data_IF_321928174002
#
_entry.id   IF_321928174002
#
_cell.length_a   1.000
_cell.length_b   1.000
_cell.length_c   1.000
_cell.angle_alpha   90.00
_cell.angle_beta   90.00
_cell.angle_gamma   90.00
#
_symmetry.space_group_name_H-M   'P 1'
#
loop_
_entity.id
_entity.type
_entity.pdbx_description
1 polymer ?
#
# COMPACT_ATOMS: atom_id res chain seq x y z
N UNK A 1 45.16 -31.70 41.21
CA UNK A 1 43.87 -32.76 40.95
C UNK A 1 43.03 -31.63 40.49
N UNK A 2 43.00 -31.56 39.12
CA UNK A 2 42.35 -29.88 38.70
C UNK A 2 41.11 -30.89 37.58
N UNK A 3 39.71 -30.41 37.96
CA UNK A 3 38.96 -31.27 36.83
C UNK A 3 38.37 -30.23 36.02
N UNK A 4 38.75 -29.91 35.03
CA UNK A 4 38.07 -29.21 33.89
C UNK A 4 36.84 -29.45 33.44
N UNK A 5 35.68 -28.79 33.35
CA UNK A 5 34.53 -28.63 32.97
C UNK A 5 34.00 -28.10 31.82
N UNK A 6 33.92 -29.28 30.71
CA UNK A 6 33.88 -29.20 29.35
C UNK A 6 32.22 -28.64 29.52
N UNK A 7 32.05 -27.62 28.58
CA UNK A 7 30.74 -26.69 28.54
C UNK A 7 30.45 -27.36 26.85
N UNK A 8 29.34 -28.23 26.83
CA UNK A 8 28.54 -28.40 26.01
C UNK A 8 28.09 -27.63 25.00
N UNK A 9 28.36 -27.27 24.14
CA UNK A 9 27.56 -26.04 22.89
C UNK A 9 26.54 -27.15 22.31
N UNK A 10 25.69 -26.77 22.72
CA UNK A 10 24.41 -27.60 22.00
C UNK A 10 24.11 -26.87 20.12
N UNK A 11 24.73 -27.15 19.51
CA UNK A 11 24.13 -26.91 18.04
C UNK A 11 22.86 -27.31 17.54
N UNK A 12 22.32 -25.64 17.71
CA UNK A 12 20.53 -25.90 17.07
C UNK A 12 20.81 -26.44 15.77
N UNK A 13 20.28 -27.31 14.91
CA UNK A 13 20.30 -27.92 13.78
C UNK A 13 18.77 -26.65 13.46
N UNK A 14 18.67 -25.65 12.30
CA UNK A 14 17.77 -25.42 11.86
C UNK A 14 17.39 -26.23 11.08
N UNK A 15 16.27 -26.65 11.36
CA UNK A 15 15.52 -27.74 10.20
C UNK A 15 15.08 -26.80 8.83
N UNK A 16 15.98 -27.15 8.03
CA UNK A 16 15.54 -26.54 6.65
C UNK A 16 14.12 -27.00 6.01
N UNK A 17 12.96 -26.74 5.91
CA UNK A 17 11.88 -26.82 5.48
C UNK A 17 11.96 -27.00 3.92
N UNK A 18 12.14 -27.84 3.24
CA UNK A 18 12.21 -28.33 2.08
C UNK A 18 10.74 -28.27 1.38
N UNK A 19 10.60 -26.46 1.01
CA UNK A 19 9.46 -26.03 0.47
C UNK A 19 9.85 -26.59 -1.11
N UNK A 20 8.66 -27.45 -1.39
CA UNK A 20 8.67 -28.26 -2.95
C UNK A 20 8.17 -27.02 -3.94
N UNK A 21 9.65 -26.53 -4.45
CA UNK A 21 9.14 -25.28 -5.43
C UNK A 21 8.66 -25.62 -6.59
N UNK A 22 7.21 -25.59 -6.89
CA UNK A 22 6.56 -25.34 -8.42
C UNK A 22 7.03 -24.39 -8.68
N UNK A 23 7.19 -23.74 -9.40
CA UNK A 23 8.03 -22.62 -10.08
C UNK A 23 6.19 -22.01 -10.12
N UNK A 24 5.87 -21.41 -9.66
CA UNK A 24 4.58 -20.56 -9.73
C UNK A 24 4.60 -19.06 -9.78
N UNK A 25 4.31 -18.88 -11.50
CA UNK A 25 4.08 -17.37 -11.68
C UNK A 25 3.31 -16.35 -10.34
N UNK A 26 4.19 -15.49 -9.55
CA UNK A 26 3.02 -14.70 -9.04
C UNK A 26 2.47 -14.06 -9.46
N UNK A 27 1.49 -13.60 -9.64
CA UNK A 27 0.78 -13.07 -10.90
C UNK A 27 0.56 -11.81 -9.91
N UNK A 28 0.25 -11.16 -10.88
CA UNK A 28 0.24 -9.45 -10.56
C UNK A 28 -1.14 -9.30 -9.49
N UNK A 29 -1.91 -10.23 -9.46
CA UNK A 29 -3.00 -10.01 -8.55
C UNK A 29 -2.45 -10.07 -6.90
N UNK A 30 -1.24 -11.21 -6.76
CA UNK A 30 -1.01 -11.46 -5.35
C UNK A 30 0.01 -10.36 -4.75
N UNK A 31 0.50 -9.66 -5.75
CA UNK A 31 1.51 -8.18 -4.77
C UNK A 31 0.82 -7.21 -4.58
N UNK A 32 -0.47 -7.13 -4.85
CA UNK A 32 -1.67 -5.66 -4.45
C UNK A 32 -1.66 -6.20 -3.16
N UNK A 33 -2.47 -7.81 -2.95
CA UNK A 33 -2.30 -8.15 -1.90
C UNK A 33 -1.64 -7.71 -0.91
N UNK A 34 -0.02 -8.51 -0.77
CA UNK A 34 1.01 -7.95 0.03
C UNK A 34 1.25 -6.62 0.62
N UNK A 35 1.06 -5.98 -0.48
CA UNK A 35 1.19 -4.69 -0.21
C UNK A 35 -0.06 -3.86 0.44
N UNK A 36 -1.21 -4.41 0.49
CA UNK A 36 -2.63 -4.14 1.47
C UNK A 36 -2.10 -4.88 2.87
N UNK A 37 -1.53 -6.09 2.62
CA UNK A 37 -1.99 -6.69 4.18
C UNK A 37 -0.59 -5.79 5.06
N UNK A 38 0.52 -5.43 4.30
CA UNK A 38 2.06 -4.94 4.89
C UNK A 38 1.00 -3.45 5.48
N UNK A 39 0.31 -2.87 4.31
CA UNK A 39 0.38 -1.21 5.41
C UNK A 39 -0.83 -1.85 6.10
N UNK A 40 -1.59 -2.58 7.03
CA UNK A 40 -2.69 -2.84 7.63
C UNK A 40 -1.78 -3.71 8.67
N UNK A 41 -0.59 -4.40 8.68
CA UNK A 41 0.15 -4.74 9.79
C UNK A 41 0.92 -3.23 10.20
N UNK A 42 1.73 -2.57 9.25
CA UNK A 42 2.32 -1.34 9.75
C UNK A 42 1.27 -0.05 10.73
N UNK A 43 -0.04 -0.23 9.95
CA UNK A 43 -1.13 0.43 10.69
C UNK A 43 -1.23 0.27 11.95
N UNK A 44 -1.58 -1.16 12.20
CA UNK A 44 -2.37 -1.70 13.75
C UNK A 44 -0.76 -2.10 14.78
N UNK A 45 0.43 -2.42 14.18
CA UNK A 45 1.88 -2.04 15.13
C UNK A 45 2.34 -0.43 15.49
N UNK A 46 0.97 0.55 14.93
CA UNK A 46 1.58 1.97 15.79
C UNK A 46 0.38 2.28 15.87
N UNK A 47 -0.55 2.01 17.03
CA UNK A 47 -1.56 2.82 17.35
C UNK A 47 -1.68 3.68 17.61
N UNK A 48 -0.22 4.57 18.53
CA UNK A 48 -0.27 5.86 19.62
C UNK A 48 -0.01 6.96 17.95
N UNK A 49 1.00 6.82 16.95
CA UNK A 49 0.85 7.92 15.60
C UNK A 49 -0.43 7.64 15.13
N UNK A 50 -1.23 6.54 14.78
CA UNK A 50 -2.55 6.31 14.16
C UNK A 50 -3.16 6.75 14.80
N UNK A 51 -3.83 6.87 15.97
CA UNK A 51 -4.76 7.58 16.78
C UNK A 51 -4.83 9.42 16.72
N UNK A 52 -3.22 9.70 16.24
CA UNK A 52 -2.91 10.94 16.73
C UNK A 52 -3.09 11.53 15.13
N UNK A 53 -2.83 10.63 14.39
CA UNK A 53 -3.22 11.16 12.90
C UNK A 53 -4.79 10.82 12.59
N UNK A 54 -5.42 9.95 13.03
CA UNK A 54 -7.22 9.89 13.09
C UNK A 54 -7.73 11.09 13.43
N UNK A 55 -7.73 11.45 14.81
CA UNK A 55 -7.89 12.35 15.66
C UNK A 55 -8.15 13.61 14.66
N UNK A 56 -6.90 14.14 14.47
CA UNK A 56 -5.94 15.24 13.70
C UNK A 56 -6.38 15.46 12.03
N UNK A 57 -7.25 13.91 11.41
CA UNK A 57 -7.15 14.43 10.56
C UNK A 57 -5.55 14.18 9.30
N UNK A 58 -4.36 14.34 10.47
CA UNK A 58 -3.14 14.93 9.54
C UNK A 58 -2.55 13.71 8.81
N UNK A 59 -2.52 13.73 7.63
CA UNK A 59 -1.66 13.37 6.59
C UNK A 59 -0.31 12.57 7.08
N UNK A 60 -0.27 11.21 6.82
CA UNK A 60 0.88 10.56 7.73
C UNK A 60 1.68 9.50 6.53
N UNK A 61 1.46 9.91 5.20
CA UNK A 61 2.09 9.46 3.67
C UNK A 61 3.31 9.39 3.98
N UNK A 62 4.25 10.50 4.24
CA UNK A 62 5.69 10.16 4.16
C UNK A 62 6.30 9.47 5.40
N UNK A 63 4.86 9.43 6.75
CA UNK A 63 5.60 8.16 7.14
C UNK A 63 5.61 6.93 7.10
N UNK A 64 4.04 6.57 6.19
CA UNK A 64 3.73 5.29 5.75
C UNK A 64 4.82 5.11 5.07
N UNK A 65 5.75 5.41 3.97
CA UNK A 65 6.01 5.22 2.80
C UNK A 65 7.89 4.44 3.88
N UNK A 66 8.23 4.85 4.86
CA UNK A 66 9.28 4.66 5.53
C UNK A 66 9.29 3.59 6.29
N UNK A 67 7.89 3.64 7.09
CA UNK A 67 7.85 2.38 7.88
C UNK A 67 7.33 1.06 6.84
N UNK A 68 6.64 1.34 5.60
CA UNK A 68 6.49 0.43 4.59
C UNK A 68 7.62 -0.09 4.15
N UNK A 69 8.69 0.55 3.50
CA UNK A 69 10.25 0.36 3.09
C UNK A 69 10.80 -0.58 4.31
N UNK A 70 10.87 -0.48 5.99
CA UNK A 70 11.12 -1.10 6.98
C UNK A 70 10.48 -2.76 6.91
N UNK A 71 9.38 -2.28 6.78
CA UNK A 71 8.31 -3.32 6.86
C UNK A 71 8.55 -4.76 5.85
N UNK A 72 8.39 -4.35 4.94
CA UNK A 72 8.55 -5.32 3.37
C UNK A 72 10.71 -5.55 3.38
N UNK A 73 11.38 -5.05 4.33
CA UNK A 73 12.64 -5.55 4.19
C UNK A 73 12.36 -6.66 4.94
N UNK A 74 11.92 -6.93 6.58
CA UNK A 74 11.13 -7.32 7.61
C UNK A 74 10.78 -8.86 6.33
N UNK A 75 10.23 -8.72 5.46
CA UNK A 75 9.08 -9.50 5.17
C UNK A 75 9.84 -10.29 4.10
N UNK A 76 11.47 -9.69 3.85
CA UNK A 76 12.28 -10.61 2.49
C UNK A 76 12.40 -9.77 1.36
N UNK A 77 11.32 -8.62 1.32
CA UNK A 77 11.39 -7.71 -0.10
C UNK A 77 13.59 -7.58 -0.06
N UNK A 78 13.43 -7.05 -1.32
CA UNK A 78 15.07 -6.44 -2.27
C UNK A 78 14.73 -5.53 -2.53
N UNK A 79 16.04 -4.95 -2.65
CA UNK A 79 16.03 -3.62 -3.87
C UNK A 79 14.82 -2.34 -3.08
N UNK A 80 14.65 -2.48 -2.30
CA UNK A 80 14.17 -1.44 -1.31
C UNK A 80 14.32 -0.25 -1.48
N UNK A 81 13.83 1.12 -2.21
CA UNK A 81 14.25 2.41 -2.61
C UNK A 81 12.88 2.90 -2.37
N UNK A 82 13.05 3.77 -1.64
CA UNK A 82 11.88 5.38 -1.28
C UNK A 82 12.10 6.33 -1.60
N UNK A 83 11.44 6.81 -2.50
CA UNK A 83 11.28 8.19 -3.74
C UNK A 83 12.38 7.52 -4.80
N UNK A 84 12.14 6.40 -5.53
CA UNK A 84 13.14 6.01 -6.40
C UNK A 84 12.48 6.60 -7.96
N UNK A 85 13.59 7.29 -8.59
CA UNK A 85 13.31 7.98 -9.57
C UNK A 85 12.77 6.57 -10.87
N UNK A 86 11.43 7.10 -11.65
CA UNK A 86 11.29 6.27 -12.25
C UNK A 86 11.81 6.91 -13.49
N UNK A 87 12.23 6.12 -14.99
CA UNK A 87 12.14 6.06 -16.47
C UNK A 87 10.95 6.15 -17.47
N UNK A 88 10.60 7.33 -17.06
CA UNK A 88 9.49 7.87 -18.16
C UNK A 88 10.11 8.64 -19.13
N UNK A 89 10.08 8.11 -20.26
CA UNK A 89 10.09 8.63 -21.48
C UNK A 89 10.08 10.21 -21.99
N UNK A 90 11.09 11.51 -21.63
CA UNK A 90 11.32 12.42 -21.60
C UNK A 90 11.03 13.22 -20.48
N UNK A 91 10.65 12.84 -19.28
CA UNK A 91 10.27 13.65 -18.08
C UNK A 91 11.72 12.84 -16.91
N UNK A 92 12.52 12.98 -16.53
CA UNK A 92 14.07 13.21 -15.77
C UNK A 92 13.34 13.63 -14.56
N UNK A 93 11.94 13.54 -13.93
CA UNK A 93 11.73 13.76 -12.56
C UNK A 93 10.49 13.09 -11.90
N UNK A 94 10.12 12.15 -12.61
CA UNK A 94 9.30 11.44 -11.73
C UNK A 94 9.82 10.31 -11.05
N UNK A 95 9.18 10.32 -9.67
CA UNK A 95 9.64 9.28 -8.07
C UNK A 95 8.13 8.68 -7.92
N UNK A 96 8.38 7.14 -7.81
CA UNK A 96 7.48 6.56 -7.29
C UNK A 96 7.65 6.44 -5.64
N UNK A 97 6.81 6.79 -4.88
CA UNK A 97 6.98 7.22 -3.62
C UNK A 97 7.76 5.65 -2.59
N UNK A 98 7.27 4.71 -3.48
CA UNK A 98 7.99 3.46 -2.84
C UNK A 98 8.10 2.28 -3.84
N UNK A 99 9.79 1.22 -3.80
CA UNK A 99 9.84 0.75 -4.62
C UNK A 99 10.47 -0.61 -4.03
N UNK A 100 10.13 -1.89 -4.59
CA UNK A 100 10.99 -3.04 -4.18
C UNK A 100 10.48 -4.27 -5.32
N UNK A 101 11.70 -5.16 -4.97
CA UNK A 101 11.54 -6.57 -5.77
C UNK A 101 11.25 -7.56 -4.74
N UNK A 102 10.24 -8.35 -5.34
CA UNK A 102 9.65 -9.45 -5.15
C UNK A 102 9.40 -10.57 -5.68
N UNK A 103 10.01 -11.47 -5.12
CA UNK A 103 10.25 -12.70 -5.94
C UNK A 103 10.83 -12.67 -8.06
N UNK A 104 11.38 -11.98 -7.67
CA UNK A 104 12.45 -11.62 -9.01
C UNK A 104 11.51 -10.19 -9.78
N UNK A 105 10.46 -9.99 -9.49
CA UNK A 105 9.61 -8.67 -10.55
C UNK A 105 9.85 -7.86 -8.99
N UNK A 106 10.36 -6.18 -9.82
CA UNK A 106 10.17 -5.25 -9.50
C UNK A 106 8.61 -4.16 -9.50
N UNK A 107 8.19 -3.67 -8.58
CA UNK A 107 6.99 -3.31 -8.06
C UNK A 107 7.49 -1.97 -7.83
N UNK A 108 6.46 -1.13 -8.19
CA UNK A 108 6.91 0.75 -7.86
C UNK A 108 4.94 1.01 -7.49
N UNK A 109 5.25 1.64 -6.15
CA UNK A 109 4.30 2.06 -5.17
C UNK A 109 3.78 3.60 -5.20
N UNK A 110 2.78 3.88 -5.74
CA UNK A 110 2.41 5.44 -5.39
C UNK A 110 1.47 5.21 -3.88
N UNK A 111 1.77 6.01 -3.15
CA UNK A 111 0.93 6.24 -2.19
C UNK A 111 0.34 7.31 -1.70
N UNK A 112 -0.89 6.92 -1.39
CA UNK A 112 -1.72 8.31 -0.77
C UNK A 112 -2.86 8.12 0.59
N UNK A 113 -2.77 9.34 1.34
CA UNK A 113 -3.65 8.77 2.26
C UNK A 113 -4.86 10.48 2.37
N UNK A 114 -5.92 9.93 1.60
CA UNK A 114 -6.93 10.66 1.37
C UNK A 114 -7.71 10.79 2.91
N UNK A 115 -7.90 11.62 3.43
CA UNK A 115 -8.54 12.13 4.79
C UNK A 115 -10.38 12.45 4.49
N UNK A 116 -11.01 11.63 4.93
CA UNK A 116 -12.59 11.89 4.56
C UNK A 116 -13.32 13.09 4.98
N UNK A 117 -13.80 14.04 5.47
CA UNK A 117 -14.76 14.65 5.95
C UNK A 117 -15.78 14.67 6.69
N UNK A 118 -15.90 13.17 6.95
CA UNK A 118 -17.10 12.76 7.65
C UNK A 118 -16.93 12.97 8.90
N UNK A 119 -18.49 13.66 9.96
CA UNK A 119 -18.33 13.77 11.11
C UNK A 119 -18.46 12.35 11.93
N UNK A 120 -17.73 12.28 12.96
CA UNK A 120 -17.19 11.20 13.99
C UNK A 120 -16.92 11.76 14.87
N UNK A 121 -17.29 11.18 16.44
CA UNK A 121 -16.78 11.41 17.67
C UNK A 121 -15.39 11.14 18.07
N UNK A 122 -14.64 12.66 18.44
CA UNK A 122 -13.35 12.15 19.35
C UNK A 122 -12.56 12.31 17.74
N UNK A 123 -12.91 13.27 16.05
CA UNK A 123 -12.37 13.33 15.51
C UNK A 123 -12.31 15.07 15.27
N UNK A 124 -11.09 15.67 14.67
CA UNK A 124 -11.21 16.97 14.84
C UNK A 124 -12.24 17.22 13.26
N UNK A 125 -13.44 18.29 12.84
CA UNK A 125 -13.90 18.65 11.74
C UNK A 125 -12.82 18.91 10.88
N UNK A 126 -13.09 18.73 9.27
CA UNK A 126 -12.55 19.24 8.36
C UNK A 126 -14.15 19.84 7.29
N UNK A 127 -13.74 20.55 6.75
CA UNK A 127 -14.47 21.10 6.02
C UNK A 127 -14.27 21.57 4.73
N UNK A 128 -13.34 20.65 3.97
CA UNK A 128 -12.76 20.32 2.96
C UNK A 128 -13.30 19.55 2.31
N UNK A 129 -13.06 19.65 1.01
CA UNK A 129 -14.17 18.43 -0.26
C UNK A 129 -13.35 17.29 -0.37
N UNK A 130 -13.52 16.33 -0.06
CA UNK A 130 -12.62 15.09 -0.14
C UNK A 130 -12.32 14.47 -1.70
N UNK A 131 -13.26 15.08 -2.72
CA UNK A 131 -13.39 14.86 -4.07
C UNK A 131 -11.64 15.05 -4.52
N UNK A 132 -10.93 16.10 -3.98
CA UNK A 132 -9.77 16.46 -4.42
C UNK A 132 -8.83 15.48 -3.93
N UNK A 133 -8.62 15.26 -2.87
CA UNK A 133 -7.98 14.19 -2.43
C UNK A 133 -8.03 12.55 -3.44
N UNK A 134 -9.64 12.55 -3.90
CA UNK A 134 -9.52 11.31 -5.47
C UNK A 134 -8.92 11.40 -6.44
N UNK A 135 -9.08 12.60 -6.50
CA UNK A 135 -8.42 13.03 -8.37
C UNK A 135 -6.94 13.15 -8.28
N UNK A 136 -6.11 13.51 -7.09
CA UNK A 136 -4.72 12.91 -6.71
C UNK A 136 -4.42 11.39 -6.85
N UNK A 137 -5.14 10.58 -6.34
CA UNK A 137 -5.61 8.85 -6.54
C UNK A 137 -5.20 8.81 -8.09
N UNK A 138 -5.85 9.13 -8.96
CA UNK A 138 -6.75 9.39 -10.67
C UNK A 138 -4.86 9.80 -11.13
N UNK A 139 -4.93 10.59 -10.72
CA UNK A 139 -3.84 11.38 -11.51
C UNK A 139 -2.40 10.74 -11.45
N UNK A 140 -2.04 10.27 -10.21
CA UNK A 140 -0.74 9.41 -9.82
C UNK A 140 -0.88 8.02 -10.68
N UNK A 141 -2.35 7.38 -10.78
CA UNK A 141 -2.29 6.14 -11.16
C UNK A 141 -2.66 6.14 -13.19
N UNK A 142 -2.32 7.64 -13.60
CA UNK A 142 -2.79 7.16 -14.94
C UNK A 142 -1.11 7.50 -15.39
N UNK A 143 -0.22 8.63 -14.29
CA UNK A 143 1.14 8.65 -14.67
C UNK A 143 2.16 7.53 -14.13
N UNK A 144 1.52 6.49 -13.67
CA UNK A 144 1.62 5.15 -12.80
C UNK A 144 2.36 4.43 -14.49
N UNK A 145 3.27 5.11 -14.99
CA UNK A 145 3.32 3.99 -16.64
C UNK A 145 5.19 3.70 -16.52
N UNK A 146 5.78 3.04 -16.09
CA UNK A 146 7.06 1.85 -16.27
C UNK A 146 6.86 0.98 -17.36
N UNK A 147 8.06 1.03 -18.06
CA UNK A 147 8.25 -0.34 -18.59
C UNK A 147 8.69 -1.20 -18.20
N UNK A 148 9.86 -1.05 -17.00
CA UNK A 148 10.67 -1.87 -16.60
C UNK A 148 10.20 -2.27 -14.76
N UNK A 149 8.87 -2.03 -14.63
CA UNK A 149 8.34 -2.20 -13.10
C UNK A 149 6.69 -2.88 -13.19
N UNK A 150 6.42 -3.38 -12.38
CA UNK A 150 4.56 -3.41 -12.33
C UNK A 150 4.31 -2.14 -11.43
N UNK A 151 3.59 -1.40 -11.73
CA UNK A 151 3.27 -0.15 -11.12
C UNK A 151 2.09 -0.37 -10.24
N UNK A 152 2.03 0.04 -9.17
CA UNK A 152 0.54 -0.41 -7.77
C UNK A 152 0.35 0.96 -7.68
N UNK A 153 -0.83 1.02 -7.21
CA UNK A 153 -1.41 2.37 -6.55
C UNK A 153 -2.24 1.77 -5.11
N UNK A 154 -1.67 2.53 -3.99
CA UNK A 154 -1.91 2.35 -2.82
C UNK A 154 -2.69 3.37 -2.05
N UNK A 155 -3.68 3.44 -1.75
CA UNK A 155 -4.20 4.05 -0.86
C UNK A 155 -5.00 4.44 0.59
N UNK A 156 -5.01 4.85 1.48
CA UNK A 156 -5.67 4.77 2.75
C UNK A 156 -6.38 5.70 2.58
N UNK A 157 -7.77 5.65 3.18
CA UNK A 157 -8.96 6.49 3.40
C UNK A 157 -9.24 6.42 4.65
N UNK A 158 -8.97 7.73 5.39
CA UNK A 158 -9.40 7.23 6.75
C UNK A 158 -9.26 9.38 6.70
N UNK A 159 -10.28 9.39 8.54
CA UNK A 159 -11.13 7.97 9.45
C UNK A 159 -12.21 7.84 8.61
N UNK A 160 -12.90 7.16 9.07
CA UNK A 160 -14.63 6.00 8.44
C UNK A 160 -15.18 6.25 9.39
N UNK A 161 -16.14 6.44 10.10
CA UNK A 161 -17.27 5.85 10.95
C UNK A 161 -17.73 4.72 10.69
N UNK A 162 -17.26 3.73 12.07
CA UNK A 162 -16.86 2.34 11.78
C UNK A 162 -18.70 1.80 11.15
N UNK A 163 -18.24 0.61 10.14
CA UNK A 163 -19.55 0.16 9.54
C UNK A 163 -20.09 0.99 7.85
N UNK A 164 -19.84 2.33 8.36
CA UNK A 164 -19.94 3.30 6.86
C UNK A 164 -19.22 2.82 5.75
N UNK A 165 -19.94 2.68 4.89
CA UNK A 165 -19.61 2.19 2.97
C UNK A 165 -19.50 2.84 2.26
N UNK A 166 -20.02 4.27 2.31
CA UNK A 166 -19.80 6.08 1.22
C UNK A 166 -18.87 5.71 1.11
N UNK A 167 -16.96 5.04 1.36
CA UNK A 167 -15.81 5.07 0.70
C UNK A 167 -16.17 4.21 -0.59
N UNK A 168 -16.90 3.41 -0.66
CA UNK A 168 -17.00 2.25 -2.26
C UNK A 168 -17.47 3.07 -3.28
N UNK A 169 -17.96 4.19 -3.15
CA UNK A 169 -18.56 5.34 -4.52
C UNK A 169 -16.62 5.93 -4.84
N UNK A 170 -16.00 5.95 -3.95
CA UNK A 170 -14.68 6.50 -4.11
C UNK A 170 -13.85 5.54 -5.40
N UNK A 171 -14.50 3.75 -4.08
CA UNK A 171 -13.55 3.06 -5.34
C UNK A 171 -13.75 2.94 -6.76
N UNK A 172 -15.13 3.32 -6.89
CA UNK A 172 -16.09 2.66 -7.72
C UNK A 172 -15.40 3.60 -8.96
N UNK A 173 -15.79 5.10 -8.62
CA UNK A 173 -15.01 6.50 -9.53
C UNK A 173 -13.34 6.36 -9.31
N UNK A 174 -12.81 6.04 -8.95
CA UNK A 174 -11.60 5.90 -9.25
C UNK A 174 -11.04 4.38 -10.17
N UNK A 175 -12.16 3.61 -10.06
CA UNK A 175 -12.33 2.33 -10.95
C UNK A 175 -12.51 2.73 -11.89
N UNK A 176 -13.58 3.56 -12.71
CA UNK A 176 -14.50 4.29 -13.65
C UNK A 176 -13.21 5.10 -14.57
N UNK A 177 -12.39 5.94 -13.62
CA UNK A 177 -11.81 7.29 -14.45
C UNK A 177 -10.51 6.62 -14.71
N UNK A 178 -10.27 5.24 -14.33
CA UNK A 178 -8.51 4.65 -14.59
C UNK A 178 -9.29 3.11 -15.60
N UNK A 179 -10.27 3.06 -16.15
CA UNK A 179 -11.13 2.01 -16.66
C UNK A 179 -10.31 0.70 -16.16
N UNK A 180 -10.80 0.29 -14.37
CA UNK A 180 -10.27 -0.45 -14.14
C UNK A 180 -11.71 -1.21 -13.13
N UNK A 181 -11.71 -2.48 -13.23
CA UNK A 181 -12.50 -3.00 -12.58
C UNK A 181 -12.35 -3.37 -10.93
N UNK A 182 -12.49 -2.65 -10.22
CA UNK A 182 -12.34 -2.55 -8.96
C UNK A 182 -13.39 -2.50 -7.80
N UNK A 183 -12.81 -3.56 -7.26
CA UNK A 183 -13.83 -4.42 -6.02
C UNK A 183 -13.18 -4.40 -4.60
N UNK A 184 -14.26 -4.20 -3.38
CA UNK A 184 -14.23 -4.58 -2.24
C UNK A 184 -13.41 -5.45 -1.88
N UNK A 185 -13.63 -6.50 -2.60
CA UNK A 185 -13.47 -8.28 -2.21
C UNK A 185 -11.42 -8.13 -2.63
N UNK A 186 -11.67 -7.32 -3.97
CA UNK A 186 -10.27 -7.69 -4.24
C UNK A 186 -9.05 -7.02 -3.75
N UNK A 187 -9.60 -5.59 -3.72
CA UNK A 187 -9.06 -4.69 -3.70
C UNK A 187 -8.86 -3.67 -2.52
N UNK A 188 -9.79 -3.88 -1.65
CA UNK A 188 -9.50 -2.99 -0.33
C UNK A 188 -9.47 -4.19 0.74
N UNK A 189 -9.12 -3.43 1.68
CA UNK A 189 -8.90 -4.65 3.64
C UNK A 189 -9.55 -2.88 4.29
N UNK A 190 -10.17 -3.18 5.05
CA UNK A 190 -10.84 -2.18 6.13
C UNK A 190 -10.47 -2.90 7.47
N UNK A 191 -9.68 -2.07 8.62
CA UNK A 191 -9.41 -2.05 9.50
C UNK A 191 -9.86 -1.09 11.01
N UNK A 192 -10.16 -1.66 11.94
CA UNK A 192 -10.63 -1.14 12.99
C UNK A 192 -9.43 -0.29 13.71
N UNK A 193 -9.35 0.59 14.10
CA UNK A 193 -8.31 1.70 14.79
C UNK A 193 -9.19 2.20 15.92
N UNK A 194 -8.06 2.01 17.59
CA UNK A 194 -8.23 2.83 18.70
C UNK A 194 -7.84 4.57 18.38
N UNK A 195 -9.17 5.32 18.26
CA UNK A 195 -8.30 6.62 18.51
C UNK A 195 -8.59 7.34 19.80
N UNK A 196 -9.34 6.73 20.77
CA UNK A 196 -9.24 6.82 22.50
C UNK A 196 -9.73 5.62 23.17
N UNK A 197 -9.40 5.87 24.34
CA UNK A 197 -10.14 4.70 25.13
C UNK A 197 -12.18 4.29 24.77
N UNK A 198 -12.46 5.40 24.21
CA UNK A 198 -14.16 5.69 24.36
C UNK A 198 -14.04 5.50 22.38
N UNK A 199 -12.72 5.98 22.01
CA UNK A 199 -13.65 6.11 20.32
C UNK A 199 -12.81 4.94 19.54
N UNK A 200 -13.42 4.40 18.47
CA UNK A 200 -12.60 4.03 17.47
C UNK A 200 -13.09 4.31 15.89
N UNK A 201 -11.93 4.16 15.07
CA UNK A 201 -12.41 4.68 13.74
C UNK A 201 -12.21 3.52 12.57
N UNK A 202 -12.79 3.40 11.78
CA UNK A 202 -12.41 2.21 10.36
C UNK A 202 -11.63 2.82 9.21
N UNK A 203 -10.58 2.14 8.87
CA UNK A 203 -9.76 3.03 7.87
C UNK A 203 -9.80 1.58 6.90
N UNK A 204 -9.72 2.53 5.67
CA UNK A 204 -9.91 1.29 4.08
C UNK A 204 -8.48 1.33 3.55
N UNK A 205 -8.00 -0.04 3.20
CA UNK A 205 -6.61 0.31 2.60
C UNK A 205 -6.87 -0.59 1.56
N UNK A 206 -6.54 0.50 0.09
CA UNK A 206 -6.72 0.03 -0.98
C UNK A 206 -5.28 -0.17 -2.00
N UNK A 207 -5.28 -1.57 -2.09
CA UNK A 207 -4.10 -1.41 -3.29
C UNK A 207 -4.65 -2.36 -4.81
N UNK A 208 -4.33 -2.09 -5.87
CA UNK A 208 -4.26 -2.21 -7.16
C UNK A 208 -3.42 -2.28 -8.31
N UNK A 209 -3.34 -2.84 -8.99
CA UNK A 209 -2.20 -2.76 -10.40
C UNK A 209 -2.65 -1.89 -11.24
N UNK A 210 -1.64 -1.01 -12.13
CA UNK A 210 -1.73 0.17 -13.20
C UNK A 210 -1.59 -1.40 -14.53
N UNK A 211 -2.95 -1.87 -15.23
CA UNK A 211 -2.56 -2.17 -16.32
C UNK A 211 -2.03 -1.06 -17.36
N UNK A 212 -0.86 -1.45 -18.13
CA UNK A 212 -0.16 -1.41 -19.69
C UNK A 212 -0.93 -1.00 -20.68
N UNK A 213 -1.83 -1.84 -20.71
CA UNK A 213 -2.55 -1.94 -21.81
C UNK A 213 -3.36 -0.82 -22.74
N UNK A 214 -3.49 0.14 -22.15
CA UNK A 214 -4.63 1.36 -22.22
C UNK A 214 -4.15 2.21 -23.38
N UNK A 215 -2.38 2.41 -23.50
CA UNK A 215 -1.95 2.80 -24.10
C UNK A 215 -1.97 2.42 -26.61
N UNK A 216 -2.04 1.55 -26.17
CA UNK A 216 -2.44 1.33 -27.43
C UNK A 216 -3.27 0.51 -28.54
N UNK A 217 -4.71 1.33 -27.85
CA UNK A 217 -5.15 1.39 -29.15
C UNK A 217 -6.29 2.62 -29.50
N UNK A 218 -5.87 3.42 -29.16
CA UNK A 218 -5.76 4.81 -29.96
C UNK A 218 -4.69 5.01 -30.95
N UNK A 219 -4.54 3.91 -32.31
CA UNK A 219 -4.35 4.46 -33.50
C UNK A 219 -5.24 4.90 -34.20
N UNK A 220 -5.22 6.23 -34.73
CA UNK A 220 -6.67 6.35 -35.75
C UNK A 220 -6.62 5.51 -36.90
N UNK A 221 -7.47 4.80 -36.85
CA UNK A 221 -7.42 4.67 -38.11
C UNK A 221 -7.77 5.16 -39.16
N UNK A 222 -6.57 5.45 -40.49
CA UNK A 222 -6.78 6.38 -41.90
C UNK A 222 -7.90 6.12 -42.24
N UNK A 223 -8.37 6.91 -42.71
CA UNK A 223 -9.51 6.61 -43.91
C UNK A 223 -9.22 7.17 -44.92
#
# INVERSE_FOLDING_TARGET
MGRSHQKSEKCYCAQAHHNNWLGGIVTMAQAHDIVRTWISEVLRSHPGPMAIAMRQRAKFEGWLKFSLATHAELKGATDIVVEAPISVSGVNRARSDFSFKWDGVRYDVELKTPNTNWRMPGVAELHRPVTKNFSSIVEDGRKANSQDCQPLVAFVIFPIPIGDNRWLQYLERIGHELQLTLSREAHATQITLPISPAHSVDVVICCFPISLRVAEQLVPIAV
#
